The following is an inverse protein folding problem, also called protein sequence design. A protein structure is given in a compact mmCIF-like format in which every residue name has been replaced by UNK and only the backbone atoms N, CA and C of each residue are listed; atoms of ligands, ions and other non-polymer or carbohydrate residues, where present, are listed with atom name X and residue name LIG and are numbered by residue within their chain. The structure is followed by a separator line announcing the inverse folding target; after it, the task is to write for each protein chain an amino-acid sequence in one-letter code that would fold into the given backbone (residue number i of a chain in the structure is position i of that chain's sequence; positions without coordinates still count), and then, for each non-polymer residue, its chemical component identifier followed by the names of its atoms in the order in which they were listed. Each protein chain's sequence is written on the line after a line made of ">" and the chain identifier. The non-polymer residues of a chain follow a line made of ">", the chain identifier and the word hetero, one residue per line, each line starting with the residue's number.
data_IF_810433389324
#
_entry.id   IF_810433389324
#
_cell.length_a   1.000
_cell.length_b   1.000
_cell.length_c   1.000
_cell.angle_alpha   90.00
_cell.angle_beta   90.00
_cell.angle_gamma   90.00
#
_symmetry.space_group_name_H-M   'P 1'
#
loop_
_entity.id
_entity.type
_entity.pdbx_description
1 polymer ?
#
# COMPACT_ATOMS: atom_id res chain seq x y z
N UNK A 1 1.59 -0.36 -12.00
CA UNK A 1 0.72 -0.70 -10.33
C UNK A 1 2.11 -0.25 -9.71
N UNK A 2 2.30 0.32 -8.73
CA UNK A 2 3.32 0.60 -7.87
C UNK A 2 2.63 0.97 -6.33
N UNK A 3 2.89 1.16 -5.36
CA UNK A 3 3.27 1.15 -4.06
C UNK A 3 3.57 2.16 -3.06
N UNK A 4 5.40 2.40 -3.19
CA UNK A 4 5.92 3.25 -2.32
C UNK A 4 6.53 2.66 -1.42
N UNK A 5 6.20 2.09 -0.43
CA UNK A 5 6.52 1.51 0.24
C UNK A 5 7.67 0.42 -0.09
N UNK A 6 8.74 1.06 0.68
CA UNK A 6 9.77 -0.30 1.11
C UNK A 6 10.04 -0.98 2.32
N UNK A 7 10.76 -2.19 2.45
CA UNK A 7 11.02 -3.06 3.23
C UNK A 7 11.72 -2.82 4.47
N UNK A 8 11.03 -3.02 5.99
CA UNK A 8 11.94 -2.31 6.75
C UNK A 8 12.54 -3.95 7.54
N UNK A 9 13.64 -4.08 7.73
CA UNK A 9 14.06 -5.62 8.45
C UNK A 9 13.89 -6.77 7.40
N UNK A 10 13.94 -8.00 8.62
CA UNK A 10 13.75 -9.31 7.35
C UNK A 10 12.65 -9.82 7.63
N UNK A 11 11.94 -10.50 6.65
CA UNK A 11 10.38 -10.99 7.30
C UNK A 11 10.13 -11.74 8.51
N UNK A 12 8.98 -12.01 8.62
CA UNK A 12 8.54 -12.43 9.74
C UNK A 12 7.00 -13.51 9.49
N UNK A 13 7.32 -14.59 9.47
CA UNK A 13 6.55 -15.19 9.38
C UNK A 13 4.74 -14.85 10.51
N UNK A 14 3.66 -15.25 9.79
CA UNK A 14 2.37 -15.59 10.28
C UNK A 14 2.40 -16.38 11.20
N UNK A 15 2.40 -16.56 12.53
CA UNK A 15 1.94 -17.58 13.20
C UNK A 15 0.86 -18.29 13.66
N UNK A 16 -0.05 -17.01 14.18
CA UNK A 16 -1.65 -17.28 13.83
C UNK A 16 -2.51 -15.82 13.25
N UNK A 17 -3.30 -16.41 12.54
CA UNK A 17 -4.30 -15.37 11.92
C UNK A 17 -5.24 -16.27 11.53
N UNK A 18 -6.79 -15.14 11.57
CA UNK A 18 -8.12 -15.66 11.27
C UNK A 18 -8.32 -14.78 10.12
N UNK A 19 -8.53 -15.48 8.95
CA UNK A 19 -8.55 -14.03 7.77
C UNK A 19 -7.61 -12.79 7.74
N UNK A 20 -8.37 -11.25 8.33
CA UNK A 20 -7.28 -10.67 8.36
C UNK A 20 -6.52 -10.39 9.28
N UNK A 21 -7.19 -10.79 10.93
CA UNK A 21 -6.88 -10.57 12.24
C UNK A 21 -5.11 -11.60 12.44
N UNK A 22 -4.43 -10.58 12.14
CA UNK A 22 -2.83 -11.30 11.99
C UNK A 22 -2.50 -11.09 13.37
N UNK A 23 -3.08 -12.20 14.38
CA UNK A 23 -2.82 -12.43 16.21
C UNK A 23 -1.25 -12.79 16.75
N UNK A 24 -0.48 -13.41 16.20
CA UNK A 24 1.09 -13.57 16.46
C UNK A 24 1.81 -13.12 15.05
N UNK A 25 3.26 -12.63 14.72
CA UNK A 25 4.32 -12.99 13.90
C UNK A 25 5.33 -13.06 14.97
N UNK A 26 6.16 -14.20 14.33
CA UNK A 26 7.51 -14.83 14.50
C UNK A 26 6.60 -15.20 16.12
N UNK A 27 5.90 -15.58 16.58
CA UNK A 27 5.14 -16.13 17.64
C UNK A 27 4.90 -14.82 19.02
N UNK A 28 4.75 -14.19 18.65
CA UNK A 28 4.64 -12.33 19.54
C UNK A 28 3.31 -11.91 19.04
N UNK A 29 3.11 -11.33 20.03
CA UNK A 29 2.02 -10.98 19.49
C UNK A 29 1.78 -9.80 18.44
N UNK A 30 1.12 -9.97 16.93
CA UNK A 30 0.82 -9.07 16.16
C UNK A 30 1.47 -7.25 15.80
N UNK A 31 0.76 -6.75 16.87
CA UNK A 31 1.06 -5.06 16.80
C UNK A 31 2.29 -5.19 17.53
N UNK A 32 2.68 -5.37 18.73
CA UNK A 32 3.94 -5.27 19.02
C UNK A 32 5.39 -5.56 18.16
N UNK A 33 4.90 -6.91 17.73
CA UNK A 33 6.34 -6.86 16.65
C UNK A 33 6.25 -6.09 15.58
N UNK A 34 5.26 -5.35 14.86
CA UNK A 34 4.71 -4.76 14.00
C UNK A 34 5.77 -3.43 14.68
N UNK A 35 5.19 -2.97 15.82
CA UNK A 35 5.47 -1.62 16.09
C UNK A 35 7.16 -1.40 16.13
N UNK A 36 7.41 -2.33 17.14
CA UNK A 36 8.99 -2.63 17.64
C UNK A 36 10.13 -2.62 16.34
N UNK A 37 8.76 -3.25 15.20
CA UNK A 37 9.98 -3.47 13.95
C UNK A 37 10.28 -1.98 13.27
N UNK A 38 9.42 -0.89 13.34
CA UNK A 38 9.47 0.51 13.18
C UNK A 38 9.85 1.22 13.79
N UNK A 39 10.46 0.75 15.20
CA UNK A 39 10.90 1.66 16.36
C UNK A 39 9.71 3.04 16.21
N UNK A 40 8.21 1.98 17.05
CA UNK A 40 7.50 3.18 16.68
C UNK A 40 7.34 4.23 18.00
N UNK A 41 7.01 5.13 17.97
CA UNK A 41 7.01 6.05 19.18
C UNK A 41 6.34 5.28 20.70
N UNK A 42 6.12 5.19 21.95
CA UNK A 42 5.81 5.04 23.11
C UNK A 42 4.42 5.01 22.61
N UNK A 43 4.04 6.64 22.32
CA UNK A 43 2.69 6.95 22.14
C UNK A 43 1.65 6.14 21.15
N UNK A 44 2.41 5.52 20.40
CA UNK A 44 1.62 4.73 19.46
C UNK A 44 1.71 3.11 19.61
N UNK A 45 1.40 3.05 20.55
CA UNK A 45 1.26 1.89 21.52
C UNK A 45 0.01 2.04 22.32
N UNK A 46 -0.33 3.35 22.82
CA UNK A 46 -1.44 3.15 23.71
C UNK A 46 -2.39 4.60 23.04
N UNK A 47 -2.67 5.53 22.69
CA UNK A 47 -3.14 6.53 21.30
C UNK A 47 -3.37 6.39 20.41
N UNK A 48 -4.70 5.79 20.14
CA UNK A 48 -5.62 5.59 18.91
C UNK A 48 -4.98 6.33 17.87
N UNK A 49 -4.77 7.85 17.83
CA UNK A 49 -5.11 9.12 17.09
C UNK A 49 -3.28 8.95 16.49
N UNK A 50 -2.61 8.74 17.84
CA UNK A 50 -0.91 8.87 17.56
C UNK A 50 -0.43 7.26 16.61
N UNK A 51 -1.37 6.19 16.95
CA UNK A 51 -1.39 4.92 15.94
C UNK A 51 -1.93 5.27 14.37
N UNK A 52 -3.14 5.79 14.84
CA UNK A 52 -3.48 5.80 13.06
C UNK A 52 -2.71 7.37 12.05
N UNK A 53 -2.42 8.19 12.82
CA UNK A 53 -1.30 9.04 12.14
C UNK A 53 -0.18 8.06 11.91
N UNK A 54 0.52 7.41 12.18
CA UNK A 54 1.63 6.76 12.28
C UNK A 54 1.40 5.42 11.23
N UNK A 55 0.57 4.79 11.69
CA UNK A 55 0.74 3.39 10.54
C UNK A 55 0.04 4.03 8.81
N UNK A 56 -0.55 4.97 8.62
CA UNK A 56 -0.80 5.68 7.13
C UNK A 56 0.02 5.29 6.39
N UNK A 57 0.97 5.40 6.70
CA UNK A 57 2.09 5.11 5.45
C UNK A 57 3.19 3.67 5.84
N UNK A 58 2.83 3.10 6.59
CA UNK A 58 3.30 1.67 6.97
C UNK A 58 2.65 0.62 6.76
N UNK A 59 2.47 -0.12 5.64
CA UNK A 59 1.49 -1.03 5.37
C UNK A 59 2.55 -2.64 5.99
N UNK A 60 1.88 -3.44 5.96
CA UNK A 60 2.51 -5.36 5.80
C UNK A 60 2.98 -5.01 3.84
N UNK A 61 3.87 -5.41 3.44
CA UNK A 61 3.72 -6.18 2.13
C UNK A 61 4.03 -7.98 2.42
N UNK A 62 3.16 -9.19 1.78
CA UNK A 62 3.01 -9.86 1.62
C UNK A 62 3.58 -10.89 0.62
N UNK A 63 4.38 -11.62 1.18
CA UNK A 63 4.73 -12.56 -0.01
C UNK A 63 4.13 -13.74 -0.86
N UNK A 64 4.00 -13.06 -1.73
CA UNK A 64 3.03 -14.36 -2.87
C UNK A 64 3.96 -14.97 -3.91
N UNK A 65 3.52 -15.64 -4.50
CA UNK A 65 4.34 -16.75 -5.92
C UNK A 65 4.60 -15.67 -7.06
N UNK A 66 3.95 -14.56 -7.40
CA UNK A 66 4.08 -13.88 -8.65
C UNK A 66 4.70 -12.68 -7.61
N UNK A 67 5.22 -12.35 -7.08
CA UNK A 67 5.91 -10.75 -6.41
C UNK A 67 5.37 -10.69 -4.93
N UNK A 68 4.79 -9.65 -4.57
CA UNK A 68 4.58 -8.48 -3.31
C UNK A 68 3.07 -7.96 -3.33
N UNK A 69 2.20 -8.42 -2.63
CA UNK A 69 1.18 -7.54 -2.11
C UNK A 69 1.37 -6.64 -1.37
N UNK A 70 0.75 -5.49 -0.94
CA UNK A 70 0.73 -4.37 0.43
C UNK A 70 -0.88 -4.09 0.57
N UNK A 71 -0.72 -3.94 1.67
CA UNK A 71 -1.79 -4.23 2.29
C UNK A 71 -2.23 -3.27 3.64
N UNK A 72 -2.59 -2.27 3.86
CA UNK A 72 -3.03 -1.58 4.71
C UNK A 72 -3.43 -2.48 6.10
N UNK A 73 -3.06 -1.89 7.21
CA UNK A 73 -3.15 -2.43 8.70
C UNK A 73 -3.74 -1.44 9.76
N UNK A 74 -4.76 -1.68 10.20
CA UNK A 74 -5.83 -1.39 11.05
C UNK A 74 -5.28 -1.64 12.29
N UNK A 75 -5.60 -1.20 13.60
CA UNK A 75 -5.72 -1.69 15.16
C UNK A 75 -6.48 -0.83 15.79
N UNK A 76 -6.55 0.62 15.00
CA UNK A 76 -7.13 2.12 16.47
C UNK A 76 -8.27 1.82 17.55
N UNK A 77 -9.26 1.01 17.33
CA UNK A 77 -10.45 0.58 18.16
C UNK A 77 -9.71 -0.61 19.18
N UNK A 78 -8.48 -1.34 18.63
CA UNK A 78 -8.12 -2.34 19.67
C UNK A 78 -6.52 -2.45 19.52
N UNK A 79 -6.09 -1.45 20.40
CA UNK A 79 -4.55 -1.36 20.42
C UNK A 79 -4.27 -2.64 21.69
N UNK A 80 -5.54 -3.02 22.66
CA UNK A 80 -5.38 -3.03 24.11
C UNK A 80 -5.73 -4.44 23.43
N UNK A 81 -6.07 -5.17 22.67
CA UNK A 81 -6.23 -6.69 21.95
C UNK A 81 -4.80 -7.13 21.57
N UNK A 82 -3.61 -6.16 21.26
CA UNK A 82 -2.34 -6.67 20.61
C UNK A 82 -1.95 -7.27 19.56
N UNK A 83 -2.76 -7.46 18.57
CA UNK A 83 -3.18 -8.16 17.27
C UNK A 83 -3.16 -7.12 16.49
N UNK A 84 -3.12 -6.96 14.69
CA UNK A 84 -3.08 -6.21 13.23
C UNK A 84 -4.46 -6.68 12.83
N UNK A 85 -5.45 -5.62 12.41
CA UNK A 85 -6.20 -6.09 11.59
C UNK A 85 -5.72 -5.69 10.24
N UNK A 86 -5.06 -6.50 8.93
CA UNK A 86 -4.77 -6.38 7.57
C UNK A 86 -6.15 -5.96 6.70
N UNK A 87 -6.54 -4.86 5.38
CA UNK A 87 -7.36 -5.13 4.64
C UNK A 87 -7.19 -6.48 4.08
N UNK A 88 -7.60 -7.38 4.36
CA UNK A 88 -7.83 -8.75 3.97
C UNK A 88 -7.55 -9.64 3.91
N UNK A 89 -7.52 -10.90 3.79
CA UNK A 89 -6.77 -12.06 4.74
C UNK A 89 -5.71 -12.64 4.35
N UNK A 90 -4.68 -12.71 4.80
CA UNK A 90 -3.27 -12.57 5.44
C UNK A 90 -2.90 -14.80 6.14
N UNK A 91 -2.46 -15.32 5.00
CA UNK A 91 -2.78 -16.81 5.35
C UNK A 91 -1.84 -17.10 6.48
N UNK A 92 -1.97 -17.96 7.88
CA UNK A 92 -0.75 -18.83 8.33
C UNK A 92 0.41 -18.97 7.57
N UNK A 93 1.06 -19.22 8.17
CA UNK A 93 2.77 -19.92 7.89
C UNK A 93 3.12 -18.67 6.55
N UNK A 94 2.42 -17.52 5.87
CA UNK A 94 3.03 -16.64 5.26
C UNK A 94 4.29 -15.48 5.31
N UNK A 95 5.11 -15.46 4.88
CA UNK A 95 5.80 -14.27 5.36
C UNK A 95 5.31 -13.23 4.59
N UNK A 96 5.68 -11.99 5.83
CA UNK A 96 5.38 -10.63 5.42
C UNK A 96 6.45 -9.58 5.93
N UNK A 97 6.60 -8.90 5.32
CA UNK A 97 7.62 -7.51 5.91
C UNK A 97 6.69 -6.36 6.33
N UNK A 98 7.14 -5.60 7.47
CA UNK A 98 6.89 -4.29 7.70
C UNK A 98 7.12 -3.37 6.65
N UNK A 99 6.37 -2.67 5.70
CA UNK A 99 6.40 -1.59 5.00
C UNK A 99 6.68 -0.18 5.93
N UNK A 100 7.73 0.69 4.61
CA UNK A 100 7.83 2.05 5.13
C UNK A 100 7.66 3.04 3.76
N UNK A 101 6.81 3.87 4.03
CA UNK A 101 6.68 4.77 2.73
C UNK A 101 6.77 6.37 3.83
N UNK A 102 6.65 7.17 2.57
CA UNK A 102 6.20 8.75 2.62
C UNK A 102 5.49 9.60 1.87
N UNK A 103 5.19 10.47 1.91
CA UNK A 103 5.04 11.46 0.64
C UNK A 103 5.48 11.26 -1.04
N UNK A 104 6.92 11.46 -0.43
CA UNK A 104 7.63 11.42 -1.90
C UNK A 104 7.33 10.06 -2.29
N UNK A 105 8.22 8.85 -1.50
CA UNK A 105 7.87 7.71 -2.27
C UNK A 105 6.38 7.50 -2.51
N UNK A 106 5.27 8.00 -2.35
CA UNK A 106 3.89 7.31 -2.68
C UNK A 106 3.44 8.36 -4.30
N UNK A 107 4.30 10.11 -4.06
CA UNK A 107 4.29 10.57 -5.31
C UNK A 107 5.19 9.90 -6.38
N UNK A 108 6.12 9.33 -6.16
CA UNK A 108 7.18 8.85 -7.30
C UNK A 108 6.46 7.25 -7.44
N UNK A 109 5.71 6.43 -6.81
CA UNK A 109 5.18 5.68 -7.74
C UNK A 109 3.99 5.60 -8.25
N UNK A 110 3.06 6.81 -8.01
CA UNK A 110 2.60 7.37 -8.80
C UNK A 110 3.17 7.59 -9.91
N UNK A 111 4.22 8.15 -10.19
CA UNK A 111 5.24 8.59 -11.61
C UNK A 111 5.08 7.30 -12.50
N UNK A 112 6.11 6.32 -11.91
CA UNK A 112 6.67 4.97 -11.83
C UNK A 112 5.06 4.11 -12.38
N UNK A 113 3.96 4.45 -12.08
CA UNK A 113 3.05 4.10 -12.57
C UNK A 113 2.48 4.25 -13.84
N UNK A 114 2.39 5.47 -14.12
CA UNK A 114 1.89 6.26 -15.33
C UNK A 114 2.97 5.55 -16.35
N UNK A 115 4.44 5.90 -15.94
CA UNK A 115 5.13 5.27 -16.78
C UNK A 115 5.52 3.90 -17.37
N UNK A 116 5.05 2.92 -15.98
CA UNK A 116 5.04 1.54 -17.06
C UNK A 116 4.03 1.23 -17.60
N UNK A 117 2.82 2.26 -17.44
CA UNK A 117 1.13 2.07 -18.47
C UNK A 117 1.44 2.49 -19.77
N UNK A 118 2.53 3.68 -19.65
CA UNK A 118 3.02 4.30 -21.22
C UNK A 118 3.81 3.32 -21.83
N UNK A 119 4.63 2.49 -21.47
CA UNK A 119 5.79 1.55 -21.74
C UNK A 119 5.29 0.27 -22.33
N UNK A 120 4.28 -0.04 -21.74
CA UNK A 120 3.33 -1.49 -22.02
C UNK A 120 2.43 -1.17 -23.64
N UNK A 121 2.41 0.43 -23.65
CA UNK A 121 1.35 0.88 -25.15
C UNK A 121 2.81 -0.14 -26.19
N UNK A 122 4.35 -0.31 -26.18
CA UNK A 122 4.98 -1.19 -27.13
C UNK A 122 4.97 0.07 -27.94
N UNK A 123 5.42 1.78 -27.78
CA UNK A 123 5.71 2.68 -28.68
C UNK A 123 4.49 3.59 -29.32
N UNK A 124 3.27 2.54 -28.89
CA UNK A 124 1.61 3.73 -29.65
C UNK A 124 1.82 5.25 -28.67
N UNK A 125 1.41 6.27 -29.03
CA UNK A 125 1.27 7.19 -28.22
C UNK A 125 -0.28 7.13 -27.49
N UNK A 126 0.02 7.23 -26.18
CA UNK A 126 -1.29 7.14 -25.20
C UNK A 126 -1.90 8.08 -26.02
N UNK A 127 -3.90 7.35 -25.85
CA UNK A 127 -5.12 8.01 -26.78
C UNK A 127 -5.84 8.79 -25.51
N UNK A 128 -4.98 7.96 -23.84
CA UNK A 128 -5.51 8.59 -22.68
C UNK A 128 -5.28 7.80 -21.64
N UNK A 129 -5.19 8.12 -20.05
CA UNK A 129 -4.67 7.09 -18.92
C UNK A 129 -6.10 7.19 -17.86
N UNK A 130 -6.24 5.89 -17.48
CA UNK A 130 -7.63 6.01 -16.27
C UNK A 130 -6.31 5.37 -15.08
N UNK A 131 -7.02 6.62 -13.89
CA UNK A 131 -6.27 5.93 -12.86
C UNK A 131 -6.89 6.00 -11.41
N UNK A 132 -7.04 4.64 -11.60
CA UNK A 132 -7.88 4.47 -10.12
C UNK A 132 -6.66 3.85 -8.82
N UNK A 133 -7.07 5.40 -7.93
CA UNK A 133 -6.19 5.46 -6.67
C UNK A 133 -6.55 5.02 -5.44
N UNK A 134 -5.78 4.29 -4.48
CA UNK A 134 -6.61 3.67 -3.04
C UNK A 134 -6.85 5.29 -2.22
N UNK A 135 -7.75 5.25 -1.52
CA UNK A 135 -8.38 6.34 -0.96
C UNK A 135 -6.76 6.25 0.66
N UNK A 136 -6.08 5.33 0.93
CA UNK A 136 -5.37 5.31 2.09
C UNK A 136 -3.78 5.93 1.35
N UNK A 137 -3.75 6.16 -0.10
CA UNK A 137 -3.11 7.26 -0.49
C UNK A 137 -3.19 8.36 -0.30
N UNK A 138 -4.31 9.24 -0.26
CA UNK A 138 -4.64 10.42 0.12
C UNK A 138 -4.50 10.64 1.36
N UNK A 139 -4.63 10.29 2.33
CA UNK A 139 -3.94 9.55 3.87
C UNK A 139 -2.64 10.32 4.18
N UNK A 140 -1.90 9.63 3.35
CA UNK A 140 -0.60 9.66 3.21
C UNK A 140 -0.52 11.22 2.83
N UNK A 141 -0.88 11.91 1.75
CA UNK A 141 -0.54 12.71 0.91
C UNK A 141 -0.92 13.90 1.35
N UNK A 142 -2.26 14.20 2.30
CA UNK A 142 -2.84 15.30 2.32
C UNK A 142 -3.55 15.77 0.79
N UNK A 143 -4.44 16.99 1.61
CA UNK A 143 -4.80 17.46 0.28
C UNK A 143 -3.99 18.09 -0.99
N UNK A 144 -2.81 18.65 -0.40
CA UNK A 144 -2.01 19.70 -1.33
C UNK A 144 -1.30 18.14 -2.18
N UNK A 145 -0.82 17.06 -1.39
CA UNK A 145 0.08 16.01 -1.96
C UNK A 145 -0.76 15.36 -3.17
N UNK A 146 -2.35 15.25 -2.52
CA UNK A 146 -3.24 15.07 -3.74
C UNK A 146 -3.07 15.30 -5.46
N UNK A 147 -2.88 17.26 -5.16
CA UNK A 147 -2.92 17.83 -6.01
C UNK A 147 -2.02 17.68 -6.65
N UNK A 148 -0.57 17.57 -6.49
CA UNK A 148 1.34 17.67 -6.93
C UNK A 148 0.88 15.86 -7.37
N UNK A 149 0.24 14.69 -6.71
CA UNK A 149 0.09 13.80 -6.97
C UNK A 149 -0.55 13.22 -8.81
N UNK A 150 -1.60 14.07 -8.99
CA UNK A 150 -2.23 14.61 -10.44
C UNK A 150 -1.33 15.53 -11.05
N UNK A 151 -1.30 17.03 -10.82
CA UNK A 151 -0.24 17.30 -11.68
C UNK A 151 1.41 16.45 -12.04
N UNK A 152 1.85 15.87 -11.12
CA UNK A 152 3.19 14.81 -11.65
C UNK A 152 2.15 13.50 -12.58
N UNK A 153 1.76 13.03 -12.60
CA UNK A 153 0.78 12.16 -13.77
C UNK A 153 0.20 12.83 -14.98
N UNK A 154 0.16 14.03 -14.88
CA UNK A 154 -0.29 15.50 -15.90
C UNK A 154 0.76 15.35 -16.53
N UNK A 155 2.07 15.30 -16.27
CA UNK A 155 3.81 15.60 -16.82
C UNK A 155 3.71 14.38 -17.21
N UNK A 156 3.73 13.36 -16.91
CA UNK A 156 3.98 12.08 -17.25
C UNK A 156 3.30 11.63 -18.76
N UNK A 157 1.82 12.09 -18.51
CA UNK A 157 1.03 11.51 -19.84
C UNK A 157 1.50 12.48 -21.27
N UNK A 158 2.51 13.31 -21.16
CA UNK A 158 2.66 14.21 -22.37
C UNK A 158 1.54 14.71 -23.30
N UNK A 159 0.30 15.13 -22.36
CA UNK A 159 -0.30 15.64 -23.04
C UNK A 159 -1.69 14.87 -23.26
N UNK A 160 -0.99 13.74 -23.31
CA UNK A 160 -2.80 13.03 -23.31
C UNK A 160 -3.37 13.06 -22.14
N UNK A 161 -4.85 12.72 -22.42
CA UNK A 161 -5.63 12.96 -21.24
C UNK A 161 -5.94 12.22 -20.13
N UNK A 162 -5.98 12.89 -19.11
CA UNK A 162 -5.93 12.13 -17.94
C UNK A 162 -7.02 11.91 -17.02
N UNK A 163 -7.75 10.88 -16.75
CA UNK A 163 -9.05 10.92 -15.82
C UNK A 163 -8.69 9.42 -14.31
N UNK A 164 -10.13 9.67 -13.86
CA UNK A 164 -9.58 8.84 -12.25
C UNK A 164 -10.48 9.26 -11.25
N UNK A 165 -9.96 8.49 -10.44
CA UNK A 165 -10.83 8.79 -8.83
C UNK A 165 -10.05 7.97 -8.07
N UNK A 166 -10.46 8.28 -6.61
CA UNK A 166 -10.35 7.19 -5.18
C UNK A 166 -11.22 6.28 -5.19
N UNK A 167 -10.60 4.90 -4.86
CA UNK A 167 -11.35 4.17 -4.61
C UNK A 167 -11.06 3.01 -3.65
N UNK A 168 -11.57 2.31 -2.81
CA UNK A 168 -11.64 1.46 -1.53
C UNK A 168 -10.63 0.16 -1.68
N UNK A 169 -9.32 0.43 -2.23
CA UNK A 169 -8.67 -0.87 -2.65
C UNK A 169 -8.91 -1.38 -4.06
N UNK A 170 -8.04 -1.89 -4.82
CA UNK A 170 -7.88 -2.09 -6.40
C UNK A 170 -8.14 -3.87 -6.48
N UNK A 171 -8.64 -3.95 -7.44
CA UNK A 171 -8.71 -5.52 -8.26
C UNK A 171 -8.23 -5.48 -9.50
N UNK A 172 -7.02 -5.30 -9.61
CA UNK A 172 -5.98 -5.48 -11.00
C UNK A 172 -4.93 -6.51 -11.07
N UNK A 173 -5.18 -7.40 -12.10
CA UNK A 173 -4.46 -8.34 -12.61
C UNK A 173 -3.83 -7.54 -13.23
N UNK A 174 -2.60 -7.66 -12.92
CA UNK A 174 -1.31 -7.65 -14.21
C UNK A 174 -0.43 -8.85 -14.75
N UNK A 175 -0.67 -10.04 -13.45
CA UNK A 175 0.06 -11.02 -13.43
C UNK A 175 -0.56 -12.13 -12.57
N UNK A 176 -1.14 -12.91 -13.20
CA UNK A 176 -1.82 -14.13 -12.53
C UNK A 176 -2.69 -13.95 -11.85
N UNK A 177 -3.06 -15.21 -10.94
CA UNK A 177 -4.80 -15.19 -10.15
C UNK A 177 -5.17 -14.15 -9.65
N UNK A 178 -4.10 -13.40 -9.10
CA UNK A 178 -4.09 -12.69 -7.59
C UNK A 178 -4.47 -10.76 -8.19
N UNK A 179 -5.47 -10.23 -7.42
CA UNK A 179 -5.19 -9.02 -8.10
C UNK A 179 -6.14 -7.81 -6.70
N UNK A 180 -5.86 -8.17 -5.81
CA UNK A 180 -6.33 -7.31 -4.79
C UNK A 180 -5.32 -6.81 -4.15
N UNK A 181 -5.24 -4.90 -4.40
CA UNK A 181 -3.82 -4.27 -4.10
C UNK A 181 -4.39 -3.22 -3.09
N UNK A 182 -3.88 -2.83 -1.95
CA UNK A 182 -4.15 -1.26 -1.28
C UNK A 182 -2.89 -0.50 -1.57
N UNK A 183 -3.13 0.65 -1.08
CA UNK A 183 -1.56 1.30 -1.22
C UNK A 183 -1.39 1.17 -2.60
N UNK A 184 -1.94 1.64 -3.66
CA UNK A 184 -1.31 1.28 -4.72
C UNK A 184 -2.36 1.94 -5.88
N UNK A 185 -1.35 2.73 -6.60
CA UNK A 185 -2.48 3.09 -8.07
C UNK A 185 -2.48 2.03 -9.12
N UNK A 186 -3.29 2.02 -9.22
CA UNK A 186 -3.55 1.25 -10.89
C UNK A 186 -4.10 2.21 -11.74
N UNK A 187 -2.88 2.08 -13.17
CA UNK A 187 -3.15 2.91 -14.33
C UNK A 187 -3.31 2.12 -15.70
N UNK A 188 -4.24 2.75 -16.30
CA UNK A 188 -4.38 1.97 -17.63
C UNK A 188 -4.15 2.76 -18.55
N UNK A 189 -3.06 2.40 -19.63
CA UNK A 189 -2.69 3.35 -20.43
C UNK A 189 -3.54 2.82 -21.62
N UNK A 190 -4.50 3.52 -22.68
CA UNK A 190 -5.30 3.11 -24.35
C UNK A 190 -4.44 3.92 -25.03
N UNK A 191 -4.03 3.24 -26.00
CA UNK A 191 -3.61 3.54 -27.32
C UNK A 191 -3.77 2.79 -28.58
#
# INVERSE_FOLDING_TARGET
>A
MRHGGRKVGEPMIVTHSIRGDLYTLDDKPALTAYLDRLNAPPEAYADPAVFDQFNRSRPIGIRRRGGEEVRHVNSISRLKETWLRSSGEVPEGGLIWVMQGDRDSTLEAANEACRAAIDALDGAPPLGLLAFDCISRSRVLGEEGTRDEVERMMKVCAGAPLSGFYTWGEIARTRGITGYHNQTLAVLAVG
#
